data_IF_658081195613
#
_entry.id   IF_658081195613
#
_cell.length_a   1.000
_cell.length_b   1.000
_cell.length_c   1.000
_cell.angle_alpha   90.00
_cell.angle_beta   90.00
_cell.angle_gamma   90.00
#
_symmetry.space_group_name_H-M   'P 1'
#
loop_
_entity.id
_entity.type
_entity.pdbx_description
1 polymer ?
#
# COMPACT_ATOMS: atom_id res chain seq x y z
N UNK A 1 1.81 7.75 0.22
CA UNK A 1 1.11 6.63 0.84
C UNK A 1 1.60 7.51 2.01
N UNK A 2 0.31 7.32 3.03
CA UNK A 2 0.90 7.40 4.77
C UNK A 2 2.07 6.89 5.38
N UNK A 3 1.36 5.47 4.84
CA UNK A 3 2.43 4.31 5.29
C UNK A 3 3.96 4.54 4.79
N UNK A 4 3.92 3.61 3.87
CA UNK A 4 5.28 3.21 2.96
C UNK A 4 5.77 5.11 2.33
N UNK A 5 5.13 6.13 2.57
CA UNK A 5 5.75 7.27 1.55
C UNK A 5 5.70 7.08 -0.08
N UNK A 6 5.19 5.75 -0.61
CA UNK A 6 5.05 6.00 -2.23
C UNK A 6 3.91 6.52 -2.71
N UNK A 7 4.48 7.75 -3.58
CA UNK A 7 4.05 8.53 -4.22
C UNK A 7 2.96 7.98 -5.55
N UNK A 8 3.51 7.17 -6.37
CA UNK A 8 2.88 6.04 -7.14
C UNK A 8 2.06 4.95 -6.61
N UNK A 9 1.03 4.41 -7.06
CA UNK A 9 0.18 3.34 -7.24
C UNK A 9 -0.78 3.33 -7.90
N UNK A 10 -1.02 1.94 -8.33
CA UNK A 10 -2.13 2.43 -9.56
C UNK A 10 -3.79 2.13 -8.96
N UNK A 11 -4.00 2.26 -7.68
CA UNK A 11 -5.08 2.25 -6.84
C UNK A 11 -4.64 2.73 -5.36
N UNK A 12 -5.10 4.08 -4.90
CA UNK A 12 -5.13 4.29 -3.80
C UNK A 12 -6.71 4.00 -2.69
N UNK A 13 -6.30 3.58 -1.39
CA UNK A 13 -7.11 3.05 -0.38
C UNK A 13 -6.99 3.92 1.07
N UNK A 14 -8.28 4.05 1.26
CA UNK A 14 -8.37 4.86 2.52
C UNK A 14 -8.24 3.90 3.80
N UNK A 15 -6.81 3.81 4.93
CA UNK A 15 -7.03 3.09 6.18
C UNK A 15 -8.66 3.80 7.35
N UNK A 16 -8.57 3.18 8.06
CA UNK A 16 -9.57 2.84 9.16
C UNK A 16 -9.45 4.33 9.94
N UNK A 17 -8.30 5.33 9.72
CA UNK A 17 -7.98 6.90 10.30
C UNK A 17 -8.23 7.60 9.22
N UNK A 18 -8.87 7.17 8.22
CA UNK A 18 -9.39 8.04 6.51
C UNK A 18 -7.80 8.49 5.74
N UNK A 19 -6.87 8.09 6.53
CA UNK A 19 -5.49 8.63 5.70
C UNK A 19 -5.21 7.82 4.24
N UNK A 20 -4.74 8.55 3.53
CA UNK A 20 -4.26 7.76 2.12
C UNK A 20 -3.83 6.82 2.11
N UNK A 21 -3.38 5.80 1.49
CA UNK A 21 -2.37 4.51 1.97
C UNK A 21 -2.46 4.01 0.08
N UNK A 22 -1.57 3.21 -0.31
CA UNK A 22 -1.39 2.42 -1.45
C UNK A 22 -2.13 1.35 -1.62
N UNK A 23 -2.42 0.58 -2.80
CA UNK A 23 -2.71 -0.47 -2.67
C UNK A 23 -2.25 -1.62 -1.99
N UNK A 24 -0.22 -1.67 -2.00
CA UNK A 24 -0.27 -3.21 -1.06
C UNK A 24 -0.61 -2.74 0.24
N UNK A 25 -0.29 -1.23 0.64
CA UNK A 25 -0.18 -0.94 2.32
C UNK A 25 -1.70 -1.54 2.43
N UNK A 26 -2.46 -0.98 1.98
CA UNK A 26 -4.13 -1.42 2.52
C UNK A 26 -4.80 -2.61 2.56
N UNK A 27 -3.84 -3.50 1.03
CA UNK A 27 -3.85 -4.90 0.98
C UNK A 27 -3.19 -5.70 1.89
N UNK A 28 -2.17 -5.28 2.87
CA UNK A 28 -1.24 -5.64 4.12
C UNK A 28 -1.99 -5.84 5.41
N UNK A 29 -2.92 -4.56 5.57
CA UNK A 29 -3.13 -4.02 6.86
C UNK A 29 -4.68 -4.87 6.79
N UNK A 30 -5.39 -5.30 5.19
CA UNK A 30 -6.47 -6.00 5.55
C UNK A 30 -6.47 -7.33 6.04
N UNK A 31 -4.85 -7.70 5.58
CA UNK A 31 -5.00 -9.21 5.39
C UNK A 31 -4.12 -9.97 6.97
N UNK A 32 -3.17 -8.76 7.64
CA UNK A 32 -2.49 -9.22 8.88
C UNK A 32 -3.21 -8.31 9.79
N UNK A 33 -3.84 -7.37 9.43
CA UNK A 33 -4.31 -6.55 10.62
C UNK A 33 -3.29 -5.72 11.39
N UNK A 34 -2.42 -5.51 10.82
CA UNK A 34 -1.30 -4.66 10.93
C UNK A 34 0.06 -3.67 9.80
N UNK A 35 0.52 -2.95 10.18
CA UNK A 35 0.82 -1.92 9.18
C UNK A 35 2.00 -3.03 8.38
N UNK A 36 2.03 -2.16 6.42
CA UNK A 36 3.16 -2.98 5.75
C UNK A 36 4.12 -2.54 6.16
N UNK A 37 5.21 -3.31 6.77
CA UNK A 37 6.66 -2.94 7.05
C UNK A 37 6.94 -2.70 5.63
N UNK A 38 7.58 -1.40 5.90
CA UNK A 38 8.76 -0.23 4.84
C UNK A 38 9.78 -1.49 3.75
N UNK A 39 10.40 -1.94 4.33
CA UNK A 39 11.11 -3.33 4.56
C UNK A 39 10.77 -3.73 2.88
N UNK A 40 9.11 -4.35 2.87
CA UNK A 40 8.67 -5.17 1.75
C UNK A 40 8.67 -4.09 0.88
N UNK A 41 8.59 -2.85 0.83
CA UNK A 41 8.64 -1.67 -0.49
C UNK A 41 8.94 -2.40 -1.35
N UNK A 42 8.26 -2.86 -2.63
CA UNK A 42 9.24 -2.43 -4.11
C UNK A 42 9.51 -1.21 -4.63
N UNK A 43 10.08 -0.93 -4.80
CA UNK A 43 10.20 0.86 -5.89
C UNK A 43 9.82 0.75 -7.45
N UNK A 44 10.12 -0.53 -8.11
CA UNK A 44 9.28 -0.94 -9.02
C UNK A 44 7.56 -1.53 -8.83
N UNK A 45 6.43 -0.78 -9.66
CA UNK A 45 5.23 -1.15 -10.00
C UNK A 45 5.56 -2.23 -10.84
N UNK A 46 5.40 -3.46 -10.70
CA UNK A 46 5.18 -4.66 -11.50
C UNK A 46 3.33 -4.42 -12.26
N UNK A 47 3.57 -4.19 -13.79
CA UNK A 47 1.86 -4.60 -14.44
C UNK A 47 2.17 -6.42 -14.42
N UNK A 48 0.86 -7.16 -14.23
CA UNK A 48 0.34 -8.29 -14.52
C UNK A 48 0.00 -8.16 -15.51
N UNK A 49 0.14 -9.57 -16.32
CA UNK A 49 -0.69 -9.64 -17.46
C UNK A 49 -2.17 -9.60 -17.09
N UNK A 50 -3.51 -9.19 -17.66
CA UNK A 50 -4.39 -9.69 -17.43
C UNK A 50 -5.02 -10.58 -18.07
#
# INVERSE_FOLDING_TARGET
>A
CANCGQTETPLWRKDAKGQSICNACGLYSRLHQRDRPVTMRKSNIARRKR
#
